data_IF_200761449478
#
_entry.id   IF_200761449478
#
_cell.length_a   1.000
_cell.length_b   1.000
_cell.length_c   1.000
_cell.angle_alpha   90.00
_cell.angle_beta   90.00
_cell.angle_gamma   90.00
#
_symmetry.space_group_name_H-M   'P 1'
#
loop_
_entity.id
_entity.type
_entity.pdbx_description
1 polymer ?
#
# COMPACT_ATOMS: atom_id res chain seq x y z
N UNK A 1 22.79 -14.50 17.37
CA UNK A 1 21.36 -14.86 17.02
C UNK A 1 21.32 -13.91 16.01
N UNK A 2 20.73 -14.26 15.21
CA UNK A 2 20.54 -13.50 13.75
C UNK A 2 18.97 -13.15 14.23
N UNK A 3 18.55 -11.79 14.54
CA UNK A 3 16.90 -11.67 14.90
C UNK A 3 15.77 -12.06 13.76
N UNK A 4 15.06 -13.12 13.78
CA UNK A 4 14.37 -13.84 12.63
C UNK A 4 12.91 -12.88 12.33
N UNK A 5 13.07 -11.42 12.43
CA UNK A 5 12.08 -10.25 11.98
C UNK A 5 12.53 -9.30 11.30
N UNK A 6 13.25 -9.82 10.04
CA UNK A 6 13.35 -8.73 9.01
C UNK A 6 12.28 -9.96 8.08
N UNK A 7 10.87 -9.21 7.97
CA UNK A 7 9.76 -9.36 7.47
C UNK A 7 10.40 -8.53 6.17
N UNK A 8 10.82 -8.69 5.33
CA UNK A 8 11.14 -8.09 3.98
C UNK A 8 9.91 -7.38 3.36
N UNK A 9 9.77 -6.00 4.03
CA UNK A 9 8.16 -5.44 3.53
C UNK A 9 8.73 -4.82 2.14
N UNK A 10 7.83 -5.21 1.40
CA UNK A 10 8.03 -4.91 0.07
C UNK A 10 7.04 -4.22 -0.54
N UNK A 11 7.10 -3.23 -1.52
CA UNK A 11 6.42 -2.26 -2.21
C UNK A 11 5.67 -3.21 -3.10
N UNK A 12 4.03 -3.52 -3.19
CA UNK A 12 3.62 -4.15 -4.36
C UNK A 12 2.72 -3.20 -5.43
N UNK A 13 2.34 -2.25 -5.13
CA UNK A 13 1.24 -1.46 -5.90
C UNK A 13 1.73 -0.03 -5.36
N UNK A 14 1.76 0.89 -6.45
CA UNK A 14 1.75 1.92 -6.10
C UNK A 14 -0.28 2.65 -6.69
N UNK A 15 -0.40 3.33 -5.75
CA UNK A 15 -1.84 4.09 -6.34
C UNK A 15 -2.20 5.49 -6.60
N UNK A 16 -2.60 6.70 -7.52
CA UNK A 16 -2.94 7.79 -7.62
C UNK A 16 -4.15 8.27 -6.56
N UNK A 17 -3.79 7.80 -5.22
CA UNK A 17 -5.32 8.22 -4.68
C UNK A 17 -5.28 7.19 -3.43
N UNK A 18 -5.99 7.74 -2.44
CA UNK A 18 -5.91 7.49 -1.05
C UNK A 18 -6.88 6.14 -0.89
N UNK A 19 -8.34 6.26 -1.83
CA UNK A 19 -9.13 5.43 -1.46
C UNK A 19 -8.85 3.93 -1.99
N UNK A 20 -8.20 3.91 -3.30
CA UNK A 20 -7.65 3.01 -3.83
C UNK A 20 -6.61 2.05 -3.25
N UNK A 21 -5.57 2.66 -2.51
CA UNK A 21 -4.88 1.73 -1.69
C UNK A 21 -5.55 1.80 -0.21
N UNK A 22 -6.51 2.01 0.19
CA UNK A 22 -7.54 2.11 1.83
C UNK A 22 -8.30 0.42 1.08
N UNK A 23 -8.73 0.32 -0.09
CA UNK A 23 -9.62 -0.64 -0.44
C UNK A 23 -8.39 -2.13 -1.04
N UNK A 24 -7.61 -1.32 -1.23
CA UNK A 24 -6.27 -2.85 -1.66
C UNK A 24 -5.62 -3.42 -0.41
N UNK A 25 -5.58 -2.38 1.25
CA UNK A 25 -5.06 -2.38 2.46
C UNK A 25 -5.66 -3.76 2.69
N UNK A 26 -7.68 -3.30 2.66
CA UNK A 26 -8.64 -3.79 3.69
C UNK A 26 -9.19 -5.46 3.43
N UNK A 27 -8.53 -5.51 1.71
CA UNK A 27 -8.85 -6.52 1.17
C UNK A 27 -7.68 -7.60 1.41
N UNK A 28 -6.71 -7.11 1.76
CA UNK A 28 -5.62 -7.84 2.08
C UNK A 28 -5.39 -7.83 3.60
N UNK A 29 -5.88 -7.57 4.41
CA UNK A 29 -6.25 -7.89 5.34
C UNK A 29 -7.16 -8.66 5.97
N UNK A 30 -8.45 -8.55 5.28
CA UNK A 30 -9.57 -9.29 5.32
C UNK A 30 -9.25 -10.79 5.00
N UNK A 31 -8.29 -10.74 4.12
CA UNK A 31 -7.50 -12.39 3.66
C UNK A 31 -6.54 -12.68 4.49
N UNK A 32 -6.06 -12.00 5.97
CA UNK A 32 -5.30 -12.78 6.52
C UNK A 32 -3.38 -12.53 6.47
N UNK A 33 -3.64 -11.06 5.15
CA UNK A 33 -2.06 -10.49 4.54
C UNK A 33 -1.91 -9.43 5.92
N UNK A 34 -0.74 -9.24 6.20
CA UNK A 34 -0.65 -7.99 6.72
C UNK A 34 0.11 -7.34 5.56
N UNK A 35 -0.76 -5.53 5.65
CA UNK A 35 -0.55 -4.67 4.86
C UNK A 35 -0.76 -3.22 5.45
N UNK A 36 0.01 -2.57 4.94
CA UNK A 36 -0.19 -1.14 5.06
C UNK A 36 0.65 -0.40 3.77
N UNK A 37 -0.53 0.71 4.07
CA UNK A 37 -0.31 1.78 3.06
C UNK A 37 0.44 3.00 3.79
N UNK A 38 1.47 3.68 2.73
CA UNK A 38 2.42 4.93 3.05
C UNK A 38 2.16 5.87 1.98
N UNK A 39 1.81 6.73 2.15
CA UNK A 39 1.47 7.94 1.16
C UNK A 39 2.67 9.11 1.60
N UNK A 40 3.07 9.65 0.13
CA UNK A 40 3.93 10.70 0.06
C UNK A 40 3.60 11.87 0.77
N UNK A 41 2.13 11.90 1.11
CA UNK A 41 1.34 12.71 1.22
C UNK A 41 1.55 13.88 2.88
N UNK A 42 3.15 14.44 3.04
CA UNK A 42 3.29 14.99 4.54
C UNK A 42 2.79 16.37 4.11
N UNK A 43 2.03 16.70 3.33
CA UNK A 43 1.67 18.39 3.21
C UNK A 43 0.73 18.85 3.94
N UNK A 44 -0.50 17.99 4.59
CA UNK A 44 -1.42 19.17 5.34
C UNK A 44 -1.77 18.87 6.75
N UNK A 45 -0.58 18.65 7.64
CA UNK A 45 -0.54 18.86 8.59
C UNK A 45 0.09 20.37 8.62
N UNK A 46 0.61 21.14 7.86
CA UNK A 46 0.74 22.87 8.37
C UNK A 46 -0.02 23.29 6.82
N UNK A 47 -1.32 23.44 7.03
CA UNK A 47 -1.98 24.96 6.36
C UNK A 47 -1.57 25.46 5.50
N UNK A 48 -0.66 24.58 4.29
CA UNK A 48 -0.58 25.40 3.20
C UNK A 48 -1.42 24.30 2.10
N UNK A 49 -2.29 25.26 1.39
CA UNK A 49 -2.98 25.04 0.09
C UNK A 49 -2.65 23.75 -0.76
N UNK A 50 -3.89 22.71 -0.36
CA UNK A 50 -3.68 21.89 -0.79
C UNK A 50 -4.93 21.71 -2.46
N UNK A 51 -4.56 22.57 -2.97
CA UNK A 51 -5.84 22.74 -4.37
C UNK A 51 -5.08 22.57 -5.54
N UNK A 52 -3.46 22.29 -5.57
CA UNK A 52 -2.79 22.19 -6.61
C UNK A 52 -1.83 21.18 -6.46
N UNK A 53 -1.69 20.02 -5.70
CA UNK A 53 -0.77 18.75 -5.85
C UNK A 53 -1.25 17.61 -6.33
N UNK A 54 -0.82 17.26 -7.49
CA UNK A 54 -1.31 16.35 -8.11
C UNK A 54 -1.38 14.82 -6.89
N UNK A 55 -2.25 13.96 -6.80
CA UNK A 55 -2.78 13.16 -5.92
C UNK A 55 -1.94 12.25 -5.45
N UNK A 56 -1.19 12.65 -4.18
CA UNK A 56 -0.13 11.93 -3.65
C UNK A 56 -0.04 10.23 -3.68
N UNK A 57 1.08 9.88 -4.18
CA UNK A 57 1.11 8.72 -4.82
C UNK A 57 1.53 8.07 -3.31
N UNK A 58 0.42 6.66 -3.18
CA UNK A 58 0.34 6.10 -1.94
C UNK A 58 0.93 4.66 -2.73
N UNK A 59 1.73 3.96 -1.30
CA UNK A 59 2.62 3.02 -1.77
C UNK A 59 2.23 2.18 -0.59
N UNK A 60 1.68 1.00 -1.44
CA UNK A 60 1.02 -0.70 -0.42
C UNK A 60 2.17 -1.60 -0.52
N UNK A 61 2.41 -1.69 0.82
CA UNK A 61 3.74 -2.55 1.63
C UNK A 61 2.77 -3.92 2.36
N UNK A 62 3.52 -5.05 2.31
CA UNK A 62 3.32 -6.24 2.56
C UNK A 62 4.60 -7.19 2.71
N UNK A 63 4.74 -8.45 3.86
CA UNK A 63 5.40 -8.87 3.84
C UNK A 63 5.97 -9.95 2.41
N UNK A 64 7.41 -10.24 2.37
CA UNK A 64 7.69 -10.81 1.24
C UNK A 64 6.79 -12.32 0.89
N UNK A 65 7.06 -13.47 2.11
CA UNK A 65 6.28 -14.26 2.26
C UNK A 65 4.83 -14.18 1.82
N UNK A 66 4.04 -13.18 1.44
CA UNK A 66 2.68 -13.01 1.31
C UNK A 66 3.06 -12.19 -0.23
N UNK A 67 3.45 -11.97 -1.13
CA UNK A 67 3.76 -11.57 -2.48
C UNK A 67 3.03 -12.67 -3.42
N UNK A 68 3.19 -13.53 -3.69
CA UNK A 68 2.46 -14.13 -4.49
C UNK A 68 0.95 -14.48 -4.33
N UNK A 69 0.53 -15.03 -3.06
CA UNK A 69 -0.79 -14.67 -2.07
C UNK A 69 -1.59 -12.88 -2.95
N UNK A 70 -0.82 -11.93 -2.56
CA UNK A 70 -1.36 -10.61 -2.24
C UNK A 70 -1.54 -9.58 -3.87
N UNK A 71 -0.79 -10.43 -4.78
CA UNK A 71 -0.98 -10.36 -6.48
C UNK A 71 -2.13 -10.89 -6.50
N UNK A 72 -2.41 -12.00 -6.64
CA UNK A 72 -2.87 -12.92 -7.23
C UNK A 72 -4.91 -12.29 -6.46
N UNK A 73 -4.60 -11.92 -5.36
CA UNK A 73 -6.00 -11.32 -4.67
C UNK A 73 -5.85 -10.12 -5.73
N UNK A 74 -5.42 -8.96 -5.55
CA UNK A 74 -5.32 -7.55 -6.24
C UNK A 74 -5.64 -7.36 -7.73
N UNK A 75 -5.08 -9.05 -8.58
CA UNK A 75 -5.01 -9.22 -10.04
C UNK A 75 -6.77 -9.76 -10.39
N UNK A 76 -7.34 -10.51 -9.48
CA UNK A 76 -8.99 -10.46 -9.22
C UNK A 76 -9.77 -9.89 -9.03
N UNK A 77 -9.62 -8.74 -8.74
CA UNK A 77 -10.27 -7.53 -8.84
C UNK A 77 -9.59 -5.87 -9.27
N UNK A 78 -8.70 -5.91 -10.56
CA UNK A 78 -8.35 -4.94 -11.23
C UNK A 78 -7.51 -4.12 -10.10
N UNK A 79 -6.70 -4.34 -9.11
CA UNK A 79 -6.76 -3.05 -8.56
C UNK A 79 -4.84 -3.36 -8.43
N UNK A 80 -4.30 -4.02 -9.72
CA UNK A 80 -2.79 -4.37 -9.85
C UNK A 80 -2.65 -2.99 -10.90
N UNK A 81 -1.99 -1.42 -10.46
CA UNK A 81 -1.19 -0.77 -11.51
C UNK A 81 0.29 -1.27 -12.03
N UNK A 82 0.41 -1.54 -13.21
CA UNK A 82 1.68 -1.59 -14.07
C UNK A 82 2.32 -0.83 -13.66
#
# INVERSE_FOLDING_TARGET
>A
MKSDDQKDWIVISTYNGNVNAEMAKNLLINNNIPSYIKSDFFGSAYNLNAFNIPAGSVKLYIPEAYKKKALDLLQGIGLQNE
#
